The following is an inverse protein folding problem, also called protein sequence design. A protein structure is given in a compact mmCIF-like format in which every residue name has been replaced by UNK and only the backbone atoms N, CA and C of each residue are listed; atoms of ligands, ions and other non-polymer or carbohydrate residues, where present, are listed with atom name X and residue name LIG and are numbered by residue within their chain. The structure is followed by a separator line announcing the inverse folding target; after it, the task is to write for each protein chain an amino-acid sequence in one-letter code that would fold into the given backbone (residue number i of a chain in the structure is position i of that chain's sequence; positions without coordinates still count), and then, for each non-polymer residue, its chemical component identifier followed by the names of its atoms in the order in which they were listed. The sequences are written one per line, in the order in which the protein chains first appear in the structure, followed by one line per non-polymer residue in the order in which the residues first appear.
data_IF_425929383145
#
_entry.id   IF_425929383145
#
_cell.length_a   1.000
_cell.length_b   1.000
_cell.length_c   1.000
_cell.angle_alpha   90.00
_cell.angle_beta   90.00
_cell.angle_gamma   90.00
#
_symmetry.space_group_name_H-M   'P 1'
#
loop_
_entity.id
_entity.type
_entity.pdbx_description
1 polymer ?
#
# COMPACT_ATOMS: atom_id res chain seq x y z
N UNK A 1 -0.99 4.63 -8.92
CA UNK A 1 0.12 3.88 -8.21
C UNK A 1 0.79 4.94 -7.59
N UNK A 2 1.07 5.39 -6.14
CA UNK A 2 1.83 6.01 -5.50
C UNK A 2 3.18 5.18 -5.20
N UNK A 3 4.01 5.71 -5.28
CA UNK A 3 5.57 5.78 -4.66
C UNK A 3 5.83 6.54 -3.54
N UNK A 4 6.24 6.23 -2.49
CA UNK A 4 6.97 7.10 -1.52
C UNK A 4 8.31 6.70 -1.15
N UNK A 5 8.82 7.06 -1.02
CA UNK A 5 10.64 7.22 -0.51
C UNK A 5 10.80 8.05 0.61
N UNK A 6 11.39 6.78 1.96
CA UNK A 6 11.59 7.66 3.28
C UNK A 6 12.75 7.25 3.59
N UNK A 7 13.05 8.06 4.97
CA UNK A 7 13.91 7.28 5.78
C UNK A 7 13.28 7.38 7.13
N UNK A 8 13.47 6.16 7.86
CA UNK A 8 12.76 5.36 9.09
C UNK A 8 13.87 5.68 10.32
N UNK A 9 13.22 5.94 11.53
CA UNK A 9 13.92 5.75 12.69
C UNK A 9 14.67 4.61 13.11
N UNK A 10 14.40 3.72 12.25
CA UNK A 10 15.19 2.08 12.62
C UNK A 10 15.52 1.52 11.22
N UNK A 11 16.35 0.73 10.93
CA UNK A 11 16.96 0.15 9.87
C UNK A 11 15.86 -1.41 9.89
N UNK A 12 15.59 -1.65 8.49
CA UNK A 12 15.05 -2.44 8.37
C UNK A 12 15.01 -3.35 7.27
N UNK A 13 14.52 -4.56 6.78
CA UNK A 13 15.23 -5.18 5.47
C UNK A 13 13.63 -5.20 4.70
N UNK A 14 13.75 -5.69 3.48
CA UNK A 14 12.69 -5.87 2.80
C UNK A 14 11.27 -6.81 3.35
N UNK A 15 12.08 -7.70 3.96
CA UNK A 15 10.92 -8.57 4.60
C UNK A 15 9.78 -7.43 5.87
N UNK A 16 10.91 -7.04 6.61
CA UNK A 16 10.24 -6.45 7.76
C UNK A 16 9.29 -5.40 7.15
N UNK A 17 9.47 -4.55 6.07
CA UNK A 17 9.02 -3.72 5.17
C UNK A 17 7.51 -4.64 5.20
N UNK A 18 7.44 -5.40 4.00
CA UNK A 18 6.61 -6.58 3.55
C UNK A 18 5.77 -6.95 4.88
N UNK A 19 6.04 -8.01 5.80
CA UNK A 19 5.78 -8.17 6.81
C UNK A 19 4.56 -7.05 7.34
N UNK A 20 5.49 -6.37 8.01
CA UNK A 20 4.81 -5.34 8.20
C UNK A 20 3.10 -4.44 7.81
N UNK A 21 3.45 -4.13 6.11
CA UNK A 21 2.46 -4.03 4.95
C UNK A 21 1.18 -5.11 5.37
N UNK A 22 1.54 -6.52 4.99
CA UNK A 22 0.31 -7.66 4.93
C UNK A 22 -0.42 -8.08 6.27
N UNK A 23 0.62 -7.59 7.51
CA UNK A 23 -0.68 -7.42 8.75
C UNK A 23 -1.46 -6.73 8.85
N UNK A 24 -1.42 -5.22 7.89
CA UNK A 24 -2.12 -4.10 8.31
C UNK A 24 -3.12 -4.28 7.23
N UNK A 25 -3.04 -5.45 6.92
CA UNK A 25 -3.82 -5.95 5.40
C UNK A 25 -5.60 -5.79 5.99
N UNK A 26 -6.36 -5.18 5.71
CA UNK A 26 -8.13 -5.52 5.84
C UNK A 26 -8.65 -4.58 4.54
N UNK A 27 -10.25 -3.96 4.70
CA UNK A 27 -10.91 -4.33 3.69
C UNK A 27 -10.73 -3.17 2.79
N UNK A 28 -9.66 -1.94 2.88
CA UNK A 28 -9.58 -1.24 2.73
C UNK A 28 -7.91 -0.72 2.18
N UNK A 29 -7.35 -1.85 2.52
CA UNK A 29 -5.80 -1.91 2.24
C UNK A 29 -5.55 -3.63 1.87
N UNK A 30 -5.14 -3.61 0.97
CA UNK A 30 -4.97 -4.83 0.34
C UNK A 30 -3.41 -4.85 -0.09
N UNK A 31 -2.73 -6.17 -0.25
CA UNK A 31 -1.52 -6.83 -0.29
C UNK A 31 -1.11 -7.69 -1.51
N UNK A 32 -0.52 -7.17 -2.36
CA UNK A 32 0.20 -8.47 -2.87
C UNK A 32 1.26 -8.63 -3.72
N UNK A 33 1.61 -10.24 -3.72
CA UNK A 33 3.29 -10.32 -4.10
C UNK A 33 3.05 -10.53 -5.52
N UNK A 34 2.49 -10.70 -6.53
CA UNK A 34 2.01 -10.56 -7.76
C UNK A 34 2.67 -9.60 -8.91
N UNK A 35 3.23 -9.53 -9.79
CA UNK A 35 3.84 -9.05 -10.85
C UNK A 35 2.40 -8.28 -11.72
N UNK A 36 1.39 -7.17 -11.00
CA UNK A 36 0.77 -6.72 -11.41
C UNK A 36 0.72 -5.63 -12.47
N UNK A 37 0.10 -4.70 -13.51
CA UNK A 37 -0.04 -4.10 -14.05
C UNK A 37 -1.41 -2.98 -13.77
N UNK A 38 -0.92 -1.67 -13.91
CA UNK A 38 -2.54 -0.27 -13.84
C UNK A 38 -3.85 -1.27 -14.27
N UNK A 39 -3.98 -2.24 -15.20
CA UNK A 39 -4.95 -2.88 -15.63
C UNK A 39 -5.73 -3.82 -14.35
N UNK A 40 -4.88 -4.60 -13.78
CA UNK A 40 -5.44 -5.75 -12.89
C UNK A 40 -6.09 -4.71 -12.01
N UNK A 41 -6.26 -3.50 -11.77
CA UNK A 41 -6.33 -2.69 -10.78
C UNK A 41 -7.88 -2.21 -10.94
N UNK A 42 -8.36 -2.05 -12.02
CA UNK A 42 -9.14 -1.40 -13.01
C UNK A 42 -10.57 -2.21 -11.88
N UNK A 43 -11.40 -0.98 -10.78
CA UNK A 43 -12.70 -1.84 -10.30
C UNK A 43 -12.17 -2.63 -9.24
N UNK A 44 -11.38 -2.70 -8.76
CA UNK A 44 -10.79 -3.25 -6.99
C UNK A 44 -11.92 -2.11 -6.07
N UNK A 45 -12.03 -3.43 -5.09
CA UNK A 45 -12.87 -2.02 -4.29
C UNK A 45 -11.49 -2.30 -2.93
N UNK A 46 -10.55 -2.51 -2.30
CA UNK A 46 -9.34 -1.61 -1.62
C UNK A 46 -9.24 -0.47 -2.19
N UNK A 47 -9.70 0.41 -1.20
CA UNK A 47 -8.61 1.61 -0.99
C UNK A 47 -7.06 2.03 -1.69
N UNK A 48 -6.56 1.01 -1.46
CA UNK A 48 -5.13 1.14 -1.80
C UNK A 48 -4.54 -0.49 -1.43
N UNK A 49 -3.42 -1.02 -2.47
CA UNK A 49 -2.88 -2.45 -2.86
C UNK A 49 -1.82 -2.23 -2.83
N UNK A 50 -0.79 -2.43 -1.83
CA UNK A 50 0.32 -2.62 -1.48
C UNK A 50 1.01 -3.44 -2.41
N UNK A 51 2.20 -2.87 -3.11
CA UNK A 51 2.82 -3.95 -3.73
C UNK A 51 4.08 -4.43 -3.38
N UNK A 52 4.42 -5.40 -3.15
CA UNK A 52 5.54 -6.06 -2.31
C UNK A 52 6.84 -6.19 -3.21
N UNK A 53 6.20 -6.74 -4.82
CA UNK A 53 7.82 -6.44 -5.53
C UNK A 53 8.58 -5.54 -5.90
N UNK A 54 7.76 -4.34 -5.58
CA UNK A 54 8.34 -2.91 -5.36
C UNK A 54 8.79 -2.19 -4.50
N UNK A 55 8.82 -2.71 -2.93
CA UNK A 55 9.46 -2.47 -1.84
C UNK A 55 10.97 -2.39 -1.92
N UNK A 56 12.33 -1.49 -1.82
CA UNK A 56 13.23 -1.42 -2.34
C UNK A 56 14.04 -0.44 -0.20
N UNK A 57 14.58 -1.27 -0.17
CA UNK A 57 15.68 -0.83 0.64
C UNK A 57 17.31 -0.43 0.88
N UNK A 58 17.44 1.11 0.51
CA UNK A 58 18.89 1.15 -0.07
C UNK A 58 20.05 1.81 1.30
N UNK A 59 20.86 1.07 1.67
CA UNK A 59 21.64 1.27 2.55
C UNK A 59 22.90 2.54 2.35
N UNK A 60 23.15 3.55 3.00
CA UNK A 60 24.09 4.63 2.25
C UNK A 60 24.98 4.65 3.37
N UNK A 61 26.03 4.62 4.06
CA UNK A 61 26.53 4.87 5.31
C UNK A 61 25.61 4.37 6.23
N UNK A 62 25.36 4.64 7.35
CA UNK A 62 24.43 4.35 8.47
C UNK A 62 23.07 4.97 8.67
N UNK A 63 22.50 5.40 7.14
CA UNK A 63 20.76 5.49 6.58
C UNK A 63 20.43 4.50 5.84
N UNK A 64 19.26 4.55 5.83
CA UNK A 64 18.26 3.73 5.11
C UNK A 64 17.27 4.43 4.07
N UNK A 65 17.54 4.77 2.95
CA UNK A 65 16.33 5.29 1.93
C UNK A 65 15.34 3.75 1.93
N UNK A 66 13.89 3.99 2.34
CA UNK A 66 13.14 3.08 1.94
C UNK A 66 12.34 3.38 1.25
N UNK A 67 11.71 2.56 -0.25
CA UNK A 67 10.74 2.92 -1.09
C UNK A 67 9.74 1.92 -1.19
N UNK A 68 8.20 2.29 -1.18
CA UNK A 68 7.05 1.29 -0.70
C UNK A 68 6.74 2.22 -1.95
N UNK A 69 5.73 0.77 -2.35
CA UNK A 69 4.43 1.71 -3.80
C UNK A 69 3.08 0.84 -3.57
N UNK A 70 2.08 1.29 -3.97
CA UNK A 70 0.88 0.77 -3.95
C UNK A 70 0.22 1.61 -4.53
N UNK A 71 -0.95 0.06 -5.30
CA UNK A 71 -1.64 0.62 -6.18
C UNK A 71 -3.25 1.29 -5.85
N UNK A 72 -3.66 1.75 -7.08
CA UNK A 72 -4.94 2.22 -6.27
C UNK A 72 -5.75 3.04 -7.54
N UNK A 73 -7.08 2.38 -7.95
CA UNK A 73 -7.98 2.86 -8.85
C UNK A 73 -8.55 4.63 -8.23
N UNK A 74 -7.70 5.40 -9.15
CA UNK A 74 -8.75 6.16 -8.47
C UNK A 74 -10.38 7.12 -9.21
N UNK A 75 -10.85 5.80 -9.63
CA UNK A 75 -12.08 5.40 -9.37
C UNK A 75 -12.55 4.85 -8.77
N UNK A 76 -12.43 3.78 -9.09
CA UNK A 76 -13.18 3.01 -7.99
C UNK A 76 -12.42 2.23 -6.18
N UNK A 77 -11.08 2.54 -5.89
CA UNK A 77 -10.67 2.64 -5.27
C UNK A 77 -11.32 3.57 -4.16
N UNK A 78 -11.07 4.82 -4.74
CA UNK A 78 -11.90 6.05 -4.12
C UNK A 78 -13.48 6.16 -3.45
N UNK A 79 -14.29 5.24 -4.60
CA UNK A 79 -15.42 5.19 -4.33
C UNK A 79 -15.67 4.12 -3.43
N UNK A 80 -15.01 3.54 -3.40
CA UNK A 80 -15.01 2.67 -2.11
C UNK A 80 -14.75 2.65 -1.00
N UNK A 81 -13.96 3.45 -0.47
CA UNK A 81 -13.40 4.10 0.48
C UNK A 81 -14.54 5.07 0.57
N UNK A 82 -14.79 5.85 0.05
CA UNK A 82 -15.94 7.21 0.13
C UNK A 82 -17.48 6.45 0.92
N UNK A 83 -17.81 5.33 -0.02
CA UNK A 83 -19.10 4.58 0.36
C UNK A 83 -19.17 3.85 2.07
N UNK A 84 -17.68 3.60 2.56
CA UNK A 84 -17.34 2.95 3.62
C UNK A 84 -17.51 3.36 4.60
N UNK A 85 -16.71 4.89 4.55
CA UNK A 85 -17.02 5.96 5.25
C UNK A 85 -18.54 6.88 5.63
N UNK A 86 -19.38 6.84 4.30
CA UNK A 86 -20.49 7.06 4.33
C UNK A 86 -21.36 6.11 5.49
N UNK A 87 -21.97 4.74 5.11
CA UNK A 87 -22.06 3.65 6.08
C UNK A 87 -21.92 3.91 7.29
N UNK A 88 -20.24 3.99 8.14
CA UNK A 88 -20.05 4.46 9.21
C UNK A 88 -20.75 5.78 9.36
N UNK A 89 -20.38 6.68 8.92
CA UNK A 89 -21.19 7.70 9.09
C UNK A 89 -22.67 7.78 9.78
N UNK A 90 -23.42 7.18 8.72
CA UNK A 90 -24.76 7.20 8.75
C UNK A 90 -25.27 6.39 9.77
N UNK A 91 -24.32 5.01 10.63
CA UNK A 91 -24.66 3.94 11.73
C UNK A 91 -24.08 4.44 13.19
N UNK A 92 -23.62 5.74 12.99
CA UNK A 92 -23.38 6.57 14.28
C UNK A 92 -24.33 7.98 14.36
#
# INVERSE_FOLDING_TARGET
LTELTVVLDKNVSIEDVNNAMKNASNESFGYTEDEIVSSDVIGMTYGSLFDATQTRVMTVGDRQLVKVAAWYDNEMSYTSQLVRTLEYLASH
#
